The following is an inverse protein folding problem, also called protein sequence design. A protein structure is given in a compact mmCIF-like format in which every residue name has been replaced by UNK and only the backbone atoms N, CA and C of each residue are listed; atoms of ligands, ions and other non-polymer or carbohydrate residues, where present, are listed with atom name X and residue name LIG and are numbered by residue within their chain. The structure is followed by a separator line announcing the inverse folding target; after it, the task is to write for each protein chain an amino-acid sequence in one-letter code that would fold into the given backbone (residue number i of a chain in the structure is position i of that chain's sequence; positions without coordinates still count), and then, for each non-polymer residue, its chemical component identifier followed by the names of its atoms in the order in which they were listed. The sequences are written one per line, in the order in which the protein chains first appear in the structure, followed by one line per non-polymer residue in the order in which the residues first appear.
data_IF_791686914120
#
_entry.id   IF_791686914120
#
_cell.length_a   1.000
_cell.length_b   1.000
_cell.length_c   1.000
_cell.angle_alpha   90.00
_cell.angle_beta   90.00
_cell.angle_gamma   90.00
#
_symmetry.space_group_name_H-M   'P 1'
#
loop_
_entity.id
_entity.type
_entity.pdbx_description
1 polymer ?
#
# COMPACT_ATOMS: atom_id res chain seq x y z
N UNK A 1 54.97 -26.00 11.79
CA UNK A 1 53.86 -26.24 12.01
C UNK A 1 53.10 -26.74 11.36
N UNK A 2 52.32 -27.51 12.16
CA UNK A 2 51.41 -28.57 10.83
C UNK A 2 50.05 -28.03 10.42
N UNK A 3 50.05 -28.72 8.96
CA UNK A 3 49.43 -28.43 8.02
C UNK A 3 47.80 -27.70 8.45
N UNK A 4 47.54 -28.51 9.35
CA UNK A 4 45.93 -28.48 10.14
C UNK A 4 45.95 -26.89 10.83
N UNK A 5 46.91 -26.65 11.16
CA UNK A 5 47.38 -24.91 11.81
C UNK A 5 47.50 -23.96 11.31
N UNK A 6 47.70 -23.87 9.90
CA UNK A 6 47.80 -22.78 8.88
C UNK A 6 46.27 -23.14 8.07
N UNK A 7 45.57 -24.33 7.91
CA UNK A 7 44.15 -24.62 7.64
C UNK A 7 43.46 -23.49 8.49
N UNK A 8 43.07 -23.70 9.80
CA UNK A 8 42.95 -23.22 10.75
C UNK A 8 42.49 -21.71 10.83
N UNK A 9 44.17 -21.27 10.62
CA UNK A 9 44.38 -19.58 11.01
C UNK A 9 43.85 -18.68 9.36
N UNK A 10 44.15 -19.51 8.47
CA UNK A 10 43.77 -19.15 7.19
C UNK A 10 41.90 -18.85 7.40
N UNK A 11 41.47 -20.22 7.96
CA UNK A 11 39.78 -19.98 7.95
C UNK A 11 39.54 -19.36 9.17
N UNK A 12 40.32 -18.25 9.89
CA UNK A 12 40.18 -17.95 11.25
C UNK A 12 39.85 -16.34 10.55
N UNK A 13 41.24 -15.86 9.51
CA UNK A 13 41.11 -14.49 9.20
C UNK A 13 40.42 -14.24 8.13
N UNK A 14 40.35 -15.14 7.13
CA UNK A 14 39.28 -15.01 6.17
C UNK A 14 37.89 -15.03 6.95
N UNK A 15 37.56 -15.56 8.12
CA UNK A 15 36.20 -15.34 8.84
C UNK A 15 36.23 -14.15 9.51
N UNK A 16 37.05 -13.26 9.99
CA UNK A 16 37.17 -12.45 10.81
C UNK A 16 36.99 -11.14 9.69
N UNK A 17 37.95 -10.94 8.73
CA UNK A 17 37.56 -10.13 7.52
C UNK A 17 35.80 -9.93 7.27
N UNK A 18 35.83 -11.07 6.91
CA UNK A 18 34.16 -11.09 6.33
C UNK A 18 33.34 -10.55 7.84
N UNK A 19 33.38 -10.74 8.61
CA UNK A 19 32.78 -10.35 10.28
C UNK A 19 32.83 -8.25 9.95
N UNK A 20 34.09 -8.14 10.07
CA UNK A 20 34.35 -6.74 9.58
C UNK A 20 33.66 -6.19 8.95
N UNK A 21 33.73 -6.54 7.36
CA UNK A 21 32.92 -6.26 6.30
C UNK A 21 31.29 -6.18 6.46
N UNK A 22 30.79 -7.47 7.11
CA UNK A 22 29.33 -7.38 7.38
C UNK A 22 29.41 -6.32 8.46
N UNK A 23 29.92 -6.30 9.37
CA UNK A 23 29.74 -5.10 10.14
C UNK A 23 29.70 -3.74 9.73
N UNK A 24 30.63 -3.55 9.04
CA UNK A 24 30.99 -2.21 8.39
C UNK A 24 29.68 -1.84 7.30
N UNK A 25 29.26 -2.89 6.76
CA UNK A 25 28.26 -2.84 5.52
C UNK A 25 26.86 -2.77 6.80
N UNK A 26 26.79 -3.61 7.81
CA UNK A 26 25.55 -3.05 8.89
C UNK A 26 25.51 -1.21 9.52
N UNK A 27 26.90 -0.82 10.04
CA UNK A 27 27.39 0.30 10.24
C UNK A 27 26.66 1.58 9.03
N UNK A 28 27.53 1.24 7.67
CA UNK A 28 27.26 2.15 6.77
C UNK A 28 25.85 2.20 5.98
N UNK A 29 25.09 1.01 6.39
CA UNK A 29 23.32 0.78 6.02
C UNK A 29 22.60 1.51 6.68
N UNK A 30 22.98 1.52 7.86
CA UNK A 30 22.20 2.09 9.08
C UNK A 30 22.94 2.52 10.12
N UNK A 31 23.39 3.46 10.40
CA UNK A 31 24.11 4.24 11.90
C UNK A 31 23.39 4.54 12.74
N UNK A 32 22.08 4.59 12.83
CA UNK A 32 21.64 5.28 14.12
C UNK A 32 20.79 3.43 14.59
N UNK A 33 20.57 2.57 13.69
CA UNK A 33 20.42 1.80 14.73
C UNK A 33 21.48 0.57 15.04
N UNK A 34 22.74 0.86 14.28
CA UNK A 34 24.26 0.53 14.70
C UNK A 34 24.18 1.18 15.96
N UNK A 35 24.02 3.00 16.02
CA UNK A 35 24.35 3.29 17.52
C UNK A 35 23.60 2.60 18.58
N UNK A 36 22.10 2.44 18.35
CA UNK A 36 21.32 1.93 19.32
C UNK A 36 21.57 0.52 19.80
N UNK A 37 22.13 -0.35 18.72
CA UNK A 37 22.40 -1.65 18.99
C UNK A 37 23.67 -1.60 20.15
N UNK A 38 24.80 -0.51 19.71
CA UNK A 38 25.86 -0.08 20.77
C UNK A 38 25.36 0.33 21.87
N UNK A 39 25.10 1.25 21.98
CA UNK A 39 24.39 1.73 23.05
C UNK A 39 23.61 0.90 24.17
N UNK A 40 22.60 -0.74 23.70
CA UNK A 40 22.26 -1.09 24.18
C UNK A 40 23.35 -2.24 25.42
N UNK A 41 24.54 -2.25 24.70
CA UNK A 41 25.75 -2.57 25.62
C UNK A 41 26.54 -2.03 26.30
N UNK A 42 26.73 -0.52 26.36
CA UNK A 42 26.81 0.33 27.26
C UNK A 42 25.96 0.51 28.28
N UNK A 43 25.85 0.29 29.47
CA UNK A 43 24.72 -0.30 30.28
C UNK A 43 24.18 1.20 31.27
N UNK A 44 24.77 2.16 30.90
CA UNK A 44 24.29 3.46 31.49
C UNK A 44 24.31 4.31 30.83
N UNK A 45 22.04 4.36 29.90
CA UNK A 45 21.96 5.96 29.77
C UNK A 45 20.84 5.59 30.51
N UNK A 46 20.47 7.17 31.21
CA UNK A 46 19.47 7.32 32.15
C UNK A 46 18.71 7.57 31.68
N UNK A 47 17.20 7.49 32.47
CA UNK A 47 15.43 7.55 32.43
C UNK A 47 15.56 8.38 32.12
N UNK A 48 15.09 8.51 30.59
CA UNK A 48 14.95 9.57 29.74
C UNK A 48 12.63 9.24 29.73
N UNK A 49 12.46 9.57 30.98
CA UNK A 49 10.58 9.51 30.82
C UNK A 49 10.11 8.36 30.46
N UNK A 50 10.05 7.11 31.80
CA UNK A 50 9.44 6.35 32.06
C UNK A 50 7.59 6.54 32.42
N UNK A 51 7.41 6.40 31.13
CA UNK A 51 5.62 6.09 30.21
C UNK A 51 5.56 4.76 31.19
N UNK A 52 5.43 4.65 32.39
CA UNK A 52 4.87 3.41 33.15
C UNK A 52 3.80 2.62 32.16
N UNK A 53 3.60 1.82 31.44
CA UNK A 53 2.61 0.72 31.64
C UNK A 53 2.83 -0.46 30.83
N UNK A 54 2.66 -1.64 32.12
CA UNK A 54 2.87 -2.61 31.56
C UNK A 54 3.94 -3.93 30.81
N UNK A 55 4.94 -4.66 31.59
CA UNK A 55 5.61 -5.45 31.63
C UNK A 55 6.47 -5.33 29.73
N UNK A 56 8.12 -4.86 30.92
CA UNK A 56 9.26 -4.83 30.12
C UNK A 56 9.29 -6.27 30.00
N UNK A 57 9.02 -6.74 28.73
CA UNK A 57 9.32 -7.81 27.37
C UNK A 57 11.10 -7.58 27.77
N UNK A 58 12.36 -8.33 27.99
CA UNK A 58 13.51 -7.82 27.64
C UNK A 58 13.19 -8.47 26.17
N UNK A 59 12.97 -7.94 24.88
CA UNK A 59 13.27 -8.60 23.61
C UNK A 59 14.21 -8.71 23.45
N UNK A 60 14.28 -10.06 23.64
CA UNK A 60 15.21 -10.40 22.60
C UNK A 60 14.88 -10.89 20.85
N UNK A 61 15.47 -10.33 20.08
CA UNK A 61 15.36 -10.17 18.73
C UNK A 61 15.08 -11.41 18.16
N UNK A 62 15.62 -12.36 18.62
CA UNK A 62 15.65 -13.79 18.15
C UNK A 62 14.32 -14.79 18.64
N UNK A 63 13.94 -14.36 19.91
CA UNK A 63 12.56 -15.34 20.37
C UNK A 63 11.79 -14.19 19.62
N UNK A 64 11.54 -13.10 19.38
CA UNK A 64 10.09 -12.59 18.89
C UNK A 64 10.76 -13.20 17.40
N UNK A 65 11.29 -12.99 16.69
CA UNK A 65 11.05 -13.38 15.28
C UNK A 65 10.35 -14.47 15.14
N UNK A 66 10.97 -15.66 15.93
CA UNK A 66 10.02 -16.77 16.06
C UNK A 66 8.53 -16.84 15.53
N UNK A 67 8.22 -15.72 16.55
CA UNK A 67 6.50 -15.59 16.39
C UNK A 67 5.96 -15.87 15.27
N UNK A 68 7.10 -14.66 14.53
CA UNK A 68 6.27 -14.44 12.75
C UNK A 68 6.44 -16.12 11.88
N UNK A 69 7.41 -16.51 12.42
CA UNK A 69 7.17 -18.00 11.94
C UNK A 69 5.58 -18.84 12.11
N UNK A 70 5.47 -18.94 13.47
CA UNK A 70 4.80 -19.60 14.06
C UNK A 70 2.92 -19.20 13.48
N UNK A 71 3.02 -17.78 13.49
CA UNK A 71 1.86 -17.13 12.99
C UNK A 71 1.93 -17.43 11.09
N UNK A 72 2.28 -18.06 10.66
CA UNK A 72 2.94 -18.76 9.32
C UNK A 72 2.86 -19.84 8.96
N UNK A 73 3.09 -20.70 10.02
CA UNK A 73 3.11 -22.43 9.73
C UNK A 73 2.17 -22.92 8.99
N UNK A 74 0.65 -22.29 9.60
CA UNK A 74 -0.67 -22.62 8.61
C UNK A 74 -0.28 -22.73 6.97
N UNK A 75 0.40 -22.22 6.68
CA UNK A 75 0.56 -21.94 5.06
C UNK A 75 2.00 -21.76 4.73
N UNK A 76 2.65 -23.11 5.33
CA UNK A 76 3.90 -23.26 5.21
C UNK A 76 4.31 -23.49 3.39
N UNK A 77 3.73 -24.46 3.00
CA UNK A 77 3.55 -24.80 1.33
C UNK A 77 3.95 -23.52 0.50
N UNK A 78 3.31 -22.50 1.01
CA UNK A 78 3.29 -21.16 -0.05
C UNK A 78 4.04 -19.86 1.08
N UNK A 79 4.22 -19.82 2.19
CA UNK A 79 4.75 -18.76 3.11
C UNK A 79 6.25 -18.86 3.13
N UNK A 80 6.43 -20.07 3.46
CA UNK A 80 7.71 -20.42 4.13
C UNK A 80 8.69 -21.31 2.99
N UNK A 81 8.42 -21.10 2.03
CA UNK A 81 9.16 -22.16 0.92
C UNK A 81 10.51 -21.36 0.02
N UNK A 82 10.84 -19.96 0.67
CA UNK A 82 11.66 -19.30 1.02
C UNK A 82 12.27 -18.66 2.09
N UNK A 83 12.79 -19.10 2.79
CA UNK A 83 13.38 -19.07 4.17
C UNK A 83 14.26 -18.00 3.86
N UNK A 84 15.49 -17.10 3.08
CA UNK A 84 16.28 -16.40 2.91
C UNK A 84 15.49 -15.28 2.79
N UNK A 85 14.13 -15.15 1.65
CA UNK A 85 12.91 -13.87 1.74
C UNK A 85 12.44 -13.62 3.21
N UNK A 86 12.06 -14.47 3.66
CA UNK A 86 11.20 -14.56 5.07
C UNK A 86 12.04 -13.83 6.42
N UNK A 87 13.41 -14.77 6.34
CA UNK A 87 14.36 -13.49 6.64
C UNK A 87 14.70 -12.11 6.95
N UNK A 88 14.33 -11.97 5.60
CA UNK A 88 14.20 -9.96 5.16
C UNK A 88 13.12 -9.87 6.59
N UNK A 89 12.37 -9.96 6.98
CA UNK A 89 10.61 -9.80 7.66
C UNK A 89 11.35 -9.61 9.34
N UNK A 90 12.17 -10.12 9.77
CA UNK A 90 12.63 -10.23 10.86
C UNK A 90 13.10 -9.09 11.53
N UNK A 91 13.96 -8.30 10.85
CA UNK A 91 14.49 -6.89 11.31
C UNK A 91 13.08 -5.51 11.02
N UNK A 92 12.44 -6.02 10.49
CA UNK A 92 10.89 -5.31 10.31
C UNK A 92 10.39 -5.10 11.71
N UNK A 93 9.88 -6.96 11.66
CA UNK A 93 9.12 -7.02 12.98
C UNK A 93 9.53 -6.66 14.38
N UNK A 94 10.80 -6.83 14.49
CA UNK A 94 11.91 -5.98 15.69
C UNK A 94 11.53 -5.07 15.39
N UNK A 95 11.82 -4.02 15.05
CA UNK A 95 11.51 -2.61 14.95
C UNK A 95 10.17 -2.70 15.17
N UNK A 96 8.94 -3.45 14.90
CA UNK A 96 7.53 -2.93 15.24
C UNK A 96 7.31 -3.10 16.35
N UNK A 97 8.12 -4.03 17.16
CA UNK A 97 7.57 -4.58 18.92
C UNK A 97 8.45 -3.34 19.40
N UNK A 98 9.55 -3.46 18.98
CA UNK A 98 10.59 -2.40 19.62
C UNK A 98 9.80 -0.56 20.46
N UNK A 99 9.00 -0.34 18.94
CA UNK A 99 8.57 0.95 18.57
C UNK A 99 6.81 0.86 18.77
N UNK A 100 6.62 1.51 19.87
CA UNK A 100 5.09 1.97 20.31
C UNK A 100 4.48 2.91 19.14
N UNK A 101 5.09 3.11 17.72
CA UNK A 101 4.41 4.22 17.11
C UNK A 101 3.03 3.52 16.93
N UNK A 102 1.82 4.99 16.93
CA UNK A 102 0.29 4.63 16.87
C UNK A 102 0.54 4.58 15.30
N UNK A 103 0.96 5.40 14.62
CA UNK A 103 0.84 5.30 12.88
C UNK A 103 2.02 5.53 11.85
N UNK A 104 2.13 4.88 10.90
CA UNK A 104 3.00 4.17 9.97
C UNK A 104 3.94 5.70 9.50
N UNK A 105 3.20 6.99 9.57
CA UNK A 105 3.47 7.96 9.45
C UNK A 105 5.10 9.03 10.41
N UNK A 106 4.02 8.59 11.66
CA UNK A 106 5.04 8.77 13.62
C UNK A 106 6.08 7.67 13.37
N UNK A 107 6.19 6.92 13.07
CA UNK A 107 7.39 5.60 12.59
C UNK A 107 8.75 6.06 12.41
N UNK A 108 8.74 7.22 11.98
CA UNK A 108 9.58 7.45 11.04
C UNK A 108 11.06 8.48 11.09
N UNK A 109 11.71 7.21 12.01
CA UNK A 109 13.09 7.23 11.75
C UNK A 109 13.45 7.40 9.77
N UNK A 110 13.22 8.19 9.05
CA UNK A 110 12.71 8.03 7.57
C UNK A 110 14.70 6.97 6.93
N UNK A 111 15.47 7.19 7.83
CA UNK A 111 16.49 6.46 7.20
C UNK A 111 16.26 4.69 7.70
N UNK A 112 16.00 4.59 8.99
CA UNK A 112 15.42 3.20 9.39
C UNK A 112 14.43 1.91 8.67
N UNK A 113 13.62 3.25 7.84
CA UNK A 113 12.54 2.66 6.71
C UNK A 113 12.95 2.42 5.79
N UNK A 114 14.12 3.20 4.78
CA UNK A 114 14.53 3.41 3.72
C UNK A 114 15.35 1.88 3.75
N UNK A 115 15.70 1.38 4.97
CA UNK A 115 17.16 0.30 5.44
C UNK A 115 16.63 -0.71 4.87
N UNK A 116 15.01 -1.13 4.82
CA UNK A 116 14.46 -2.26 5.03
C UNK A 116 14.06 -2.83 3.03
N UNK A 117 13.99 -2.13 2.81
CA UNK A 117 14.41 -2.30 1.03
C UNK A 117 15.63 -2.76 0.19
N UNK A 118 16.29 -2.37 0.70
CA UNK A 118 17.79 -1.81 0.46
C UNK A 118 18.22 -3.25 -0.71
N UNK A 119 18.09 -4.54 0.44
CA UNK A 119 18.80 -5.17 -0.52
C UNK A 119 17.96 -6.79 -1.09
N UNK A 120 16.76 -5.86 -1.16
CA UNK A 120 15.62 -6.59 -1.69
C UNK A 120 15.22 -6.14 -3.41
N UNK A 121 15.23 -7.23 -3.94
CA UNK A 121 15.27 -6.58 -5.43
C UNK A 121 13.35 -6.48 -5.80
N UNK A 122 13.20 -5.54 -7.25
CA UNK A 122 11.91 -5.89 -7.68
C UNK A 122 11.38 -6.50 -7.76
N UNK A 123 12.40 -8.16 -8.69
CA UNK A 123 11.51 -9.16 -8.61
C UNK A 123 11.04 -9.92 -7.67
N UNK A 124 12.31 -10.30 -6.26
CA UNK A 124 11.25 -10.59 -5.03
C UNK A 124 9.85 -9.80 -4.75
N UNK A 125 9.93 -8.54 -4.71
CA UNK A 125 8.78 -7.92 -4.51
C UNK A 125 7.48 -8.40 -5.05
N UNK A 126 7.88 -8.69 -6.50
CA UNK A 126 6.56 -8.58 -7.21
C UNK A 126 5.88 -10.13 -7.32
N UNK A 127 7.40 -11.23 -7.04
CA UNK A 127 7.14 -12.67 -7.60
C UNK A 127 6.69 -12.94 -5.59
N UNK A 128 7.48 -12.58 -4.66
CA UNK A 128 7.24 -13.33 -3.32
C UNK A 128 6.64 -12.63 -3.06
N UNK A 129 7.18 -11.13 -2.11
CA UNK A 129 6.31 -10.77 -1.06
C UNK A 129 5.08 -10.10 -0.80
N UNK A 130 4.72 -9.84 -2.46
CA UNK A 130 2.72 -9.18 -3.40
C UNK A 130 2.23 -9.93 -3.18
N UNK A 131 2.73 -11.39 -3.61
CA UNK A 131 1.46 -12.29 -3.23
C UNK A 131 1.35 -12.93 -1.84
N UNK A 132 2.43 -12.84 -0.99
CA UNK A 132 1.96 -13.12 0.35
C UNK A 132 0.87 -12.27 1.62
N UNK A 133 1.52 -10.76 0.88
CA UNK A 133 0.40 -9.83 1.26
C UNK A 133 -0.69 -9.68 1.06
N UNK A 134 -0.95 -10.45 -0.39
CA UNK A 134 -2.12 -10.44 -0.69
C UNK A 134 -3.14 -11.11 -0.09
N UNK A 135 -2.29 -12.67 0.27
CA UNK A 135 -3.16 -13.53 1.20
C UNK A 135 -3.22 -13.29 2.45
N UNK A 136 -2.56 -12.58 2.70
CA UNK A 136 -2.57 -12.39 4.60
C UNK A 136 -3.94 -10.95 4.17
N UNK A 137 -3.78 -10.50 3.38
CA UNK A 137 -5.00 -8.73 2.86
C UNK A 137 -6.53 -9.92 3.36
N UNK A 138 -6.51 -10.87 2.49
CA UNK A 138 -7.71 -11.79 2.37
C UNK A 138 -8.19 -11.92 3.32
N UNK A 139 -7.25 -12.73 4.27
CA UNK A 139 -7.48 -13.88 5.19
C UNK A 139 -8.06 -12.29 6.60
N UNK A 140 -7.22 -11.34 6.75
CA UNK A 140 -7.49 -10.14 7.67
C UNK A 140 -9.09 -9.63 7.07
N UNK A 141 -9.23 -9.71 5.95
CA UNK A 141 -10.76 -9.19 5.68
C UNK A 141 -11.84 -10.42 5.40
N UNK A 142 -11.81 -11.59 6.23
CA UNK A 142 -12.64 -12.31 6.58
C UNK A 142 -13.62 -11.70 7.30
N UNK A 143 -15.12 -12.20 7.34
CA UNK A 143 -16.00 -11.94 8.72
C UNK A 143 -15.94 -13.13 9.85
N UNK A 144 -15.04 -13.60 9.22
CA UNK A 144 -15.18 -14.29 10.60
C UNK A 144 -14.56 -14.38 11.62
N UNK A 145 -15.48 -14.52 12.74
CA UNK A 145 -14.63 -14.12 14.32
C UNK A 145 -13.94 -15.21 14.81
N UNK A 146 -13.98 -16.35 13.94
CA UNK A 146 -13.53 -17.64 15.17
C UNK A 146 -11.64 -17.44 15.17
N UNK A 147 -11.31 -16.84 14.38
CA UNK A 147 -9.39 -16.98 14.16
C UNK A 147 -9.33 -15.49 14.95
N UNK A 148 -7.69 -16.06 15.67
CA UNK A 148 -7.17 -15.20 16.32
C UNK A 148 -6.15 -14.35 14.99
N UNK A 149 -6.45 -13.02 14.70
CA UNK A 149 -6.06 -12.48 13.86
C UNK A 149 -4.46 -11.47 14.42
N UNK A 150 -4.49 -11.09 15.75
CA UNK A 150 -3.63 -10.62 15.86
C UNK A 150 -1.61 -10.90 15.36
N UNK A 151 -1.78 -12.15 15.55
CA UNK A 151 -0.16 -12.53 14.95
C UNK A 151 -0.29 -12.33 13.68
N UNK A 152 -0.85 -12.45 12.67
CA UNK A 152 -1.37 -12.30 11.52
C UNK A 152 -1.68 -11.01 10.63
N UNK A 153 -1.65 -10.33 11.49
CA UNK A 153 -2.27 -8.51 11.50
C UNK A 153 -0.85 -8.36 12.04
N UNK A 154 0.16 -8.48 12.76
CA UNK A 154 1.83 -8.27 12.88
C UNK A 154 2.51 -8.49 11.52
N UNK A 155 2.31 -9.70 10.96
CA UNK A 155 3.18 -9.78 10.02
C UNK A 155 2.62 -9.38 8.64
N UNK A 156 0.95 -8.97 8.57
CA UNK A 156 0.83 -7.70 7.38
C UNK A 156 1.73 -6.89 7.46
N UNK A 157 1.22 -6.36 8.80
CA UNK A 157 1.99 -4.91 8.98
C UNK A 157 3.52 -4.16 8.65
N UNK A 158 4.32 -5.81 8.81
CA UNK A 158 5.33 -5.98 8.78
C UNK A 158 5.69 -6.34 6.92
N UNK A 159 5.21 -7.02 6.22
CA UNK A 159 4.90 -6.59 4.88
C UNK A 159 4.52 -5.44 4.00
N UNK A 160 3.38 -5.32 5.18
CA UNK A 160 3.01 -3.38 4.74
C UNK A 160 4.44 -2.41 4.37
N UNK A 161 5.18 -2.53 5.53
CA UNK A 161 6.17 -1.27 5.84
C UNK A 161 7.24 -1.49 4.46
N UNK A 162 7.46 -3.30 4.38
CA UNK A 162 8.46 -3.04 3.59
C UNK A 162 8.01 -2.84 2.43
N UNK A 163 6.71 -2.95 1.86
CA UNK A 163 6.17 -2.54 0.64
C UNK A 163 6.40 -0.89 0.51
N UNK A 164 5.57 -0.36 1.62
CA UNK A 164 5.85 0.75 2.18
C UNK A 164 7.36 1.18 2.03
N UNK A 165 8.44 1.41 2.46
CA UNK A 165 9.62 1.20 2.04
C UNK A 165 9.98 1.24 0.67
N UNK A 166 9.88 0.00 0.25
CA UNK A 166 10.21 -0.07 -1.08
C UNK A 166 9.88 0.61 -2.07
N UNK A 167 8.59 1.11 -2.64
CA UNK A 167 7.89 2.13 -3.27
C UNK A 167 7.79 3.50 -2.58
N UNK A 168 7.84 3.97 -1.48
CA UNK A 168 8.27 4.95 -1.11
C UNK A 168 9.89 5.73 -1.34
N UNK A 169 10.85 4.85 -1.03
CA UNK A 169 12.42 4.77 -1.50
C UNK A 169 12.76 4.83 -2.61
N UNK A 170 12.30 4.16 -3.29
CA UNK A 170 12.43 4.17 -5.27
C UNK A 170 11.70 4.61 -6.09
N UNK A 171 10.70 5.55 -6.23
CA UNK A 171 9.67 6.32 -6.84
C UNK A 171 10.48 7.56 -7.35
N UNK A 172 11.54 7.93 -6.70
CA UNK A 172 12.75 8.66 -7.64
C UNK A 172 13.10 8.06 -8.98
N UNK A 173 13.12 6.94 -8.70
CA UNK A 173 13.52 5.89 -9.98
C UNK A 173 12.59 6.68 -11.41
N UNK A 174 12.78 5.87 -12.54
CA UNK A 174 12.56 6.01 -13.85
C UNK A 174 10.79 6.42 -13.86
N UNK A 175 10.24 7.09 -15.04
CA UNK A 175 8.99 7.07 -14.94
C UNK A 175 7.86 5.98 -15.30
N UNK A 176 8.63 4.67 -15.66
CA UNK A 176 8.61 3.49 -15.43
C UNK A 176 7.88 2.83 -13.91
N UNK A 177 9.13 2.99 -12.85
CA UNK A 177 8.46 2.35 -11.67
C UNK A 177 7.60 3.48 -11.30
N UNK A 178 6.80 4.35 -11.41
CA UNK A 178 5.80 5.53 -11.32
C UNK A 178 4.74 5.03 -11.44
N UNK A 179 4.55 4.68 -12.61
CA UNK A 179 3.66 4.23 -13.14
C UNK A 179 3.13 2.39 -12.92
N UNK A 180 4.28 1.93 -12.35
CA UNK A 180 4.38 0.30 -11.74
C UNK A 180 3.36 0.40 -10.74
N UNK A 181 3.31 1.03 -9.44
CA UNK A 181 3.15 1.57 -8.20
C UNK A 181 1.54 1.30 -8.72
N UNK A 182 0.96 2.53 -9.21
CA UNK A 182 -0.31 3.01 -9.70
C UNK A 182 -0.72 1.84 -10.64
N UNK A 183 -0.15 0.89 -11.59
CA UNK A 183 -0.66 0.04 -12.36
C UNK A 183 -0.72 -1.39 -11.58
N UNK A 184 0.28 -1.68 -10.37
CA UNK A 184 0.18 -3.19 -9.28
C UNK A 184 -0.65 -2.79 -8.08
N UNK A 185 -0.69 -1.09 -7.53
CA UNK A 185 -1.52 -1.58 -6.22
C UNK A 185 -2.85 -0.77 -6.17
N UNK A 186 -3.30 -0.12 -7.59
CA UNK A 186 -4.47 0.74 -7.68
C UNK A 186 -5.58 -0.59 -8.75
N UNK A 187 -4.50 -0.35 -9.79
CA UNK A 187 -5.37 -0.91 -10.95
C UNK A 187 -4.68 -2.15 -10.88
N UNK A 188 -4.30 -3.41 -10.75
CA UNK A 188 -4.12 -4.45 -11.06
C UNK A 188 -4.86 -5.23 -9.84
N UNK A 189 -4.87 -4.48 -8.57
CA UNK A 189 -5.49 -4.54 -7.17
C UNK A 189 -7.02 -4.89 -7.48
N UNK A 190 -7.59 -3.59 -8.35
CA UNK A 190 -8.97 -3.70 -8.83
C UNK A 190 -9.38 -4.87 -9.70
N UNK A 191 -8.95 -4.57 -10.61
CA UNK A 191 -9.38 -5.33 -12.25
C UNK A 191 -8.87 -6.77 -11.58
N UNK A 192 -7.55 -7.02 -11.62
CA UNK A 192 -7.22 -8.57 -11.58
C UNK A 192 -7.32 -9.49 -10.30
N UNK A 193 -7.20 -8.48 -8.89
CA UNK A 193 -6.72 -9.14 -7.86
C UNK A 193 -8.29 -9.54 -7.05
N UNK A 194 -9.16 -7.95 -6.85
CA UNK A 194 -10.33 -7.55 -6.88
C UNK A 194 -11.31 -8.68 -7.44
N UNK A 195 -11.90 -8.06 -8.87
CA UNK A 195 -12.51 -8.33 -9.75
C UNK A 195 -12.27 -9.57 -10.07
N UNK A 196 -11.33 -9.96 -10.75
CA UNK A 196 -10.88 -11.44 -10.94
C UNK A 196 -10.82 -12.55 -10.33
N UNK A 197 -9.72 -12.17 -9.45
CA UNK A 197 -9.47 -13.30 -8.66
C UNK A 197 -10.47 -13.71 -7.26
N UNK A 198 -10.97 -12.89 -6.38
CA UNK A 198 -11.75 -12.46 -5.13
C UNK A 198 -13.47 -12.96 -5.58
N UNK A 199 -13.61 -11.86 -6.39
CA UNK A 199 -15.53 -11.76 -6.80
C UNK A 199 -15.76 -12.81 -8.33
N UNK A 200 -14.72 -12.90 -9.18
CA UNK A 200 -15.18 -13.70 -10.32
C UNK A 200 -14.12 -15.03 -10.36
N UNK A 201 -13.38 -15.26 -9.39
CA UNK A 201 -12.51 -16.55 -9.21
C UNK A 201 -12.01 -17.18 -10.41
N UNK A 202 -11.52 -16.12 -11.16
CA UNK A 202 -10.85 -16.38 -11.87
C UNK A 202 -9.46 -16.42 -11.98
N UNK A 203 -8.90 -17.71 -11.01
CA UNK A 203 -7.61 -17.76 -10.90
C UNK A 203 -6.80 -18.78 -11.43
N UNK A 204 -7.50 -19.56 -12.53
CA UNK A 204 -7.02 -20.36 -13.23
C UNK A 204 -4.98 -20.56 -13.94
N UNK A 205 -4.74 -19.22 -14.02
CA UNK A 205 -3.46 -19.36 -14.07
C UNK A 205 -2.49 -18.99 -12.69
N UNK A 206 -3.08 -18.92 -11.85
CA UNK A 206 -2.43 -18.70 -10.70
C UNK A 206 -1.29 -20.10 -10.26
N UNK A 207 -0.02 -19.89 -9.51
CA UNK A 207 0.16 -21.20 -9.17
C UNK A 207 -0.70 -22.18 -8.40
N UNK A 208 -0.59 -23.17 -8.47
CA UNK A 208 -1.34 -24.55 -7.42
C UNK A 208 -1.82 -23.95 -6.15
N UNK A 209 -0.87 -23.43 -5.52
CA UNK A 209 -0.50 -22.85 -4.05
C UNK A 209 -1.18 -22.13 -3.49
N UNK A 210 -1.65 -20.67 -4.66
CA UNK A 210 -2.18 -19.73 -4.53
C UNK A 210 -3.66 -19.91 -4.81
N UNK A 211 -4.13 -20.80 -6.00
CA UNK A 211 -5.39 -21.16 -6.18
C UNK A 211 -5.85 -21.87 -5.46
N UNK A 212 -5.47 -23.06 -4.28
CA UNK A 212 -5.84 -23.88 -3.59
C UNK A 212 -5.72 -22.47 -2.52
N UNK A 213 -5.02 -21.61 -1.66
CA UNK A 213 -5.23 -20.75 -1.45
C UNK A 213 -7.21 -20.08 -1.36
N UNK A 214 -6.80 -20.09 -2.57
CA UNK A 214 -7.98 -19.07 -3.03
C UNK A 214 -9.70 -19.72 -2.44
N UNK A 215 -9.26 -21.19 -3.00
CA UNK A 215 -10.73 -22.25 -3.37
C UNK A 215 -10.90 -23.05 -1.86
N UNK A 216 -10.42 -22.60 -1.07
CA UNK A 216 -10.46 -23.84 0.49
C UNK A 216 -11.45 -23.19 1.16
N UNK A 217 -12.76 -23.59 0.07
CA UNK A 217 -13.86 -23.34 0.78
C UNK A 217 -14.35 -24.90 0.42
N UNK A 218 -15.22 -25.59 1.54
CA UNK A 218 -16.07 -26.63 1.51
C UNK A 218 -17.10 -26.07 0.41
N UNK A 219 -17.38 -26.01 -0.65
CA UNK A 219 -18.55 -25.46 -1.38
C UNK A 219 -19.63 -24.64 -1.07
N UNK A 220 -19.37 -24.07 0.40
CA UNK A 220 -19.89 -22.94 1.02
C UNK A 220 -18.64 -21.56 0.71
N UNK A 221 -19.17 -20.70 0.32
CA UNK A 221 -18.41 -19.47 -0.29
C UNK A 221 -17.66 -19.04 0.42
N UNK A 222 -16.35 -18.80 0.40
CA UNK A 222 -15.66 -18.05 0.76
C UNK A 222 -15.79 -16.29 0.86
N UNK A 223 -16.28 -15.99 -0.24
CA UNK A 223 -16.47 -15.45 -0.70
C UNK A 223 -17.55 -14.35 -0.29
N UNK A 224 -18.69 -14.52 0.15
CA UNK A 224 -19.63 -14.29 0.94
C UNK A 224 -19.08 -13.60 2.32
N UNK A 225 -18.31 -14.25 2.48
CA UNK A 225 -17.67 -13.89 3.89
C UNK A 225 -16.20 -12.53 3.65
N UNK A 226 -16.13 -12.29 2.82
CA UNK A 226 -15.20 -11.32 2.74
C UNK A 226 -15.89 -10.15 2.68
N UNK A 227 -15.18 -9.66 3.94
CA UNK A 227 -15.80 -7.73 4.13
C UNK A 227 -14.98 -6.55 2.77
N UNK A 228 -15.30 -6.36 1.85
CA UNK A 228 -14.73 -5.98 0.46
C UNK A 228 -14.22 -4.67 1.03
N UNK A 229 -15.18 -3.92 2.22
CA UNK A 229 -14.67 -2.35 2.65
C UNK A 229 -13.70 -2.63 3.45
N UNK A 230 -13.31 -3.48 4.49
CA UNK A 230 -12.58 -4.02 5.31
C UNK A 230 -10.76 -4.02 4.25
N UNK A 231 -11.29 -4.96 3.25
CA UNK A 231 -10.30 -5.33 2.29
C UNK A 231 -9.67 -3.90 1.50
N UNK A 232 -10.28 -3.29 1.43
CA UNK A 232 -9.87 -2.17 0.62
C UNK A 232 -9.37 -0.96 1.54
N UNK A 233 -9.72 -0.64 2.73
CA UNK A 233 -9.20 0.15 3.57
C UNK A 233 -7.79 -0.42 3.43
N UNK A 234 -7.77 -1.86 4.38
CA UNK A 234 -5.97 -2.31 4.45
C UNK A 234 -5.44 -2.13 3.43
N UNK A 235 -5.89 -2.19 2.34
CA UNK A 235 -4.87 -1.91 0.88
C UNK A 235 -4.74 -0.67 0.79
N UNK A 236 -6.01 0.04 0.82
CA UNK A 236 -4.80 2.02 0.24
C UNK A 236 -4.53 2.34 1.55
N UNK A 237 -4.51 2.07 2.71
CA UNK A 237 -3.28 2.10 3.45
C UNK A 237 -2.17 2.06 2.79
N UNK A 238 -1.53 1.51 2.61
CA UNK A 238 -0.59 1.05 1.46
C UNK A 238 -0.18 2.38 0.56
N UNK A 239 -1.26 2.80 -0.04
CA UNK A 239 -1.13 3.59 -1.08
C UNK A 239 -1.36 5.01 -0.76
N UNK A 240 -2.01 5.53 0.51
CA UNK A 240 -1.43 6.63 1.33
C UNK A 240 -0.30 6.54 2.20
N UNK A 241 0.14 5.48 2.55
CA UNK A 241 1.48 5.97 3.82
C UNK A 241 2.77 6.25 2.61
N UNK A 242 2.45 5.23 1.50
CA UNK A 242 3.56 5.21 0.40
C UNK A 242 3.95 7.30 0.34
N UNK A 243 2.40 7.89 -0.36
CA UNK A 243 2.41 9.07 -0.68
C UNK A 243 2.53 10.20 0.77
N UNK A 244 2.16 9.87 1.63
CA UNK A 244 2.51 10.53 2.77
C UNK A 244 3.94 10.45 2.93
N UNK A 245 4.98 9.20 3.52
CA UNK A 245 6.42 8.90 3.51
C UNK A 245 6.91 9.93 2.68
N UNK A 246 6.59 10.59 1.55
CA UNK A 246 7.37 10.92 0.24
C UNK A 246 7.33 12.30 0.84
N UNK A 247 5.69 12.43 1.16
CA UNK A 247 5.46 14.33 1.17
C UNK A 247 6.25 14.82 2.71
N UNK A 248 6.76 13.62 3.41
CA UNK A 248 7.44 13.86 4.62
C UNK A 248 8.99 14.03 4.44
N UNK A 249 9.36 12.72 3.65
CA UNK A 249 10.65 12.70 2.97
C UNK A 249 11.34 14.44 2.63
N UNK A 250 10.21 14.56 1.08
CA UNK A 250 10.38 16.11 1.12
C UNK A 250 10.64 17.23 1.48
N UNK A 251 9.61 17.01 2.75
CA UNK A 251 9.54 18.46 3.71
C UNK A 251 10.75 18.07 4.65
N UNK A 252 11.15 17.08 5.11
CA UNK A 252 12.52 16.98 6.11
C UNK A 252 13.78 17.79 5.11
N UNK A 253 13.76 17.37 3.58
CA UNK A 253 15.04 17.36 2.82
C UNK A 253 15.14 19.27 3.19
N UNK A 254 15.89 20.44 3.91
CA UNK A 254 15.79 21.51 4.02
C UNK A 254 15.72 22.49 2.48
N UNK A 255 16.04 22.10 1.42
CA UNK A 255 16.28 22.53 0.29
C UNK A 255 15.01 22.60 -0.86
N UNK A 256 14.35 23.40 -0.77
CA UNK A 256 12.67 23.33 -1.50
C UNK A 256 13.11 23.24 -3.38
N UNK A 257 14.14 23.80 -3.87
CA UNK A 257 14.27 24.30 -5.24
C UNK A 257 14.98 22.66 -6.03
N UNK A 258 15.90 21.67 -5.09
CA UNK A 258 16.02 20.30 -6.05
C UNK A 258 14.94 19.44 -5.77
N UNK A 259 13.72 19.57 -5.24
CA UNK A 259 12.29 18.96 -5.01
C UNK A 259 11.19 19.05 -5.72
N UNK A 260 11.45 20.30 -6.76
CA UNK A 260 10.22 20.58 -7.83
C UNK A 260 9.81 18.83 -8.76
N UNK A 261 11.06 18.09 -8.60
CA UNK A 261 10.63 16.95 -9.83
C UNK A 261 10.06 15.85 -8.76
N UNK A 262 10.61 15.85 -7.22
CA UNK A 262 9.92 15.16 -6.40
C UNK A 262 8.38 15.48 -6.24
N UNK A 263 8.23 16.97 -6.05
CA UNK A 263 6.75 17.22 -5.71
C UNK A 263 5.77 16.64 -6.96
N UNK A 264 6.67 17.39 -8.43
CA UNK A 264 5.79 16.79 -9.20
C UNK A 264 5.65 15.46 -9.64
N UNK A 265 6.50 14.45 -8.87
CA UNK A 265 5.81 13.26 -8.70
C UNK A 265 4.90 12.63 -8.49
N UNK A 266 4.99 13.34 -7.08
CA UNK A 266 3.92 13.04 -6.01
C UNK A 266 2.34 13.08 -6.72
N UNK A 267 2.47 14.17 -7.40
CA UNK A 267 1.45 14.99 -7.90
C UNK A 267 0.76 14.58 -9.51
N UNK A 268 1.64 13.59 -9.94
CA UNK A 268 1.30 12.43 -11.24
C UNK A 268 1.03 11.63 -10.67
N UNK A 269 1.60 11.02 -9.56
CA UNK A 269 0.91 9.58 -8.80
C UNK A 269 -0.69 9.97 -8.59
N UNK A 270 -0.89 10.75 -7.61
CA UNK A 270 -2.48 11.63 -6.86
C UNK A 270 -3.45 11.59 -8.60
N UNK A 271 -2.64 12.35 -9.61
CA UNK A 271 -3.66 12.48 -10.78
C UNK A 271 -3.86 10.93 -11.28
N UNK A 272 -2.80 10.07 -11.67
CA UNK A 272 -3.08 8.59 -12.36
C UNK A 272 -4.17 8.03 -11.33
N UNK A 273 -4.49 8.28 -9.77
CA UNK A 273 -5.75 7.74 -8.79
C UNK A 273 -6.99 8.67 -9.15
N UNK A 274 -6.67 9.26 -9.54
CA UNK A 274 -7.83 10.52 -9.75
C UNK A 274 -8.39 9.92 -11.29
N UNK A 275 -7.90 9.96 -11.98
CA UNK A 275 -7.80 8.98 -13.61
C UNK A 275 -8.76 7.82 -13.34
N UNK A 276 -7.95 6.81 -12.74
CA UNK A 276 -8.75 5.93 -12.16
C UNK A 276 -10.29 5.71 -11.94
N UNK A 277 -10.18 6.64 -10.72
CA UNK A 277 -11.41 6.84 -9.97
C UNK A 277 -12.85 7.39 -10.81
N UNK A 278 -12.17 8.20 -11.93
CA UNK A 278 -12.92 8.68 -12.78
C UNK A 278 -13.67 7.59 -13.36
N UNK A 279 -12.31 6.54 -14.15
CA UNK A 279 -13.11 5.75 -15.16
C UNK A 279 -13.48 4.65 -14.41
N UNK A 280 -13.33 4.20 -13.03
CA UNK A 280 -14.71 3.47 -12.05
C UNK A 280 -16.10 3.84 -11.98
N UNK A 281 -15.73 5.50 -12.07
CA UNK A 281 -17.33 6.22 -12.37
C UNK A 281 -17.78 6.16 -13.53
N UNK A 282 -17.05 6.29 -14.28
CA UNK A 282 -18.08 6.11 -16.29
C UNK A 282 -18.21 4.45 -16.15
N UNK A 283 -17.52 3.59 -16.09
CA UNK A 283 -18.17 2.30 -15.82
C UNK A 283 -19.75 1.70 -14.99
N UNK A 284 -19.54 2.67 -13.72
CA UNK A 284 -20.58 2.31 -12.95
C UNK A 284 -21.54 3.08 -13.24
N UNK A 285 -21.66 4.22 -14.17
CA UNK A 285 -22.84 4.89 -15.15
C UNK A 285 -22.97 4.24 -15.80
N UNK A 286 -22.56 4.06 -16.89
CA UNK A 286 -22.82 2.34 -17.58
C UNK A 286 -23.60 1.38 -17.37
N UNK A 287 -23.38 1.23 -16.88
CA UNK A 287 -23.97 -0.04 -16.12
C UNK A 287 -25.54 -0.09 -14.48
N UNK A 288 -25.15 0.60 -13.84
CA UNK A 288 -26.62 1.54 -13.26
C UNK A 288 -27.29 2.46 -14.02
N UNK A 289 -27.41 3.29 -15.01
CA UNK A 289 -28.19 3.42 -16.36
C UNK A 289 -28.20 2.01 -17.28
N UNK A 290 -28.57 1.29 -17.35
CA UNK A 290 -29.58 0.46 -18.03
C UNK A 290 -30.34 1.49 -18.96
N UNK A 291 -30.02 2.22 -20.04
CA UNK A 291 -30.65 2.96 -20.92
C UNK A 291 -31.48 4.15 -21.03
N UNK A 292 -32.31 3.87 -19.90
CA UNK A 292 -33.63 4.75 -19.38
C UNK A 292 -33.62 6.30 -19.08
N UNK A 293 -31.63 6.83 -18.73
CA UNK A 293 -31.55 8.00 -18.54
C UNK A 293 -30.91 8.49 -19.93
N UNK A 294 -30.99 8.07 -21.09
CA UNK A 294 -30.94 8.78 -22.51
C UNK A 294 -31.50 10.40 -22.43
N UNK A 295 -32.02 10.97 -21.22
CA UNK A 295 -32.46 12.12 -20.46
C UNK A 295 -31.25 12.48 -20.06
N UNK A 296 -30.02 12.50 -20.07
CA UNK A 296 -29.48 13.24 -19.30
C UNK A 296 -29.21 14.82 -19.84
N UNK A 297 -30.20 15.09 -18.60
CA UNK A 297 -30.63 16.71 -18.40
C UNK A 297 -29.53 17.02 -19.47
N UNK A 298 -29.42 17.97 -20.28
CA UNK A 298 -28.18 18.40 -21.29
C UNK A 298 -28.21 19.78 -20.50
N UNK A 299 -29.27 20.28 -20.23
CA UNK A 299 -29.26 21.93 -19.60
C UNK A 299 -28.45 22.05 -18.34
N UNK A 300 -28.35 21.03 -17.59
CA UNK A 300 -27.53 21.15 -16.45
C UNK A 300 -26.21 21.18 -16.75
N UNK A 301 -25.59 21.59 -15.55
CA UNK A 301 -24.00 22.04 -16.19
C UNK A 301 -22.88 21.13 -15.86
N UNK A 302 -23.76 20.46 -14.32
CA UNK A 302 -22.35 18.83 -14.63
C UNK A 302 -22.83 18.11 -15.97
N UNK A 303 -23.80 18.34 -16.38
CA UNK A 303 -24.44 16.84 -17.55
C UNK A 303 -23.47 17.20 -18.53
N UNK A 304 -23.42 18.70 -19.02
CA UNK A 304 -22.19 19.31 -19.88
C UNK A 304 -20.75 18.78 -19.61
N UNK A 305 -20.77 19.59 -18.29
CA UNK A 305 -19.32 18.70 -17.84
C UNK A 305 -18.79 17.30 -18.48
N UNK A 306 -19.42 16.43 -17.86
CA UNK A 306 -19.86 15.26 -17.91
C UNK A 306 -19.74 14.51 -19.49
N UNK A 307 -20.23 15.22 -20.32
CA UNK A 307 -20.41 14.77 -21.66
C UNK A 307 -19.30 15.37 -22.55
N UNK A 308 -18.70 16.68 -22.12
CA UNK A 308 -17.17 17.05 -23.18
C UNK A 308 -16.15 16.30 -22.37
N UNK A 309 -16.14 15.70 -21.07
CA UNK A 309 -15.26 15.13 -20.31
C UNK A 309 -14.99 13.64 -21.19
N UNK A 310 -16.34 12.65 -21.20
CA UNK A 310 -16.83 11.40 -21.89
C UNK A 310 -15.82 11.44 -22.95
N UNK A 311 -15.85 12.53 -23.57
CA UNK A 311 -15.09 12.63 -25.10
C UNK A 311 -13.93 12.46 -25.30
N UNK A 312 -13.45 13.30 -24.15
CA UNK A 312 -11.76 13.46 -24.19
C UNK A 312 -11.08 12.81 -23.31
N UNK A 313 -12.28 11.49 -22.43
CA UNK A 313 -11.19 11.06 -21.60
C UNK A 313 -10.54 9.63 -22.30
N UNK A 314 -9.30 9.76 -21.34
CA UNK A 314 -8.17 8.59 -21.82
C UNK A 314 -8.81 7.04 -21.35
N UNK A 315 -9.11 6.35 -22.42
CA UNK A 315 -9.65 4.99 -22.20
C UNK A 315 -8.95 3.28 -21.68
N UNK A 316 -7.37 4.25 -21.65
CA UNK A 316 -6.37 3.61 -21.26
C UNK A 316 -7.21 1.90 -19.59
N UNK A 317 -7.55 3.11 -18.93
CA UNK A 317 -8.13 1.83 -17.60
C UNK A 317 -9.74 1.93 -18.02
N UNK A 318 -10.44 2.72 -18.60
CA UNK A 318 -11.50 2.60 -18.62
C UNK A 318 -12.11 1.26 -19.67
N UNK A 319 -11.43 1.31 -20.87
CA UNK A 319 -11.22 -0.48 -21.37
C UNK A 319 -11.48 -1.72 -20.66
N UNK A 320 -10.28 -2.01 -20.34
CA UNK A 320 -10.17 -2.58 -18.86
C UNK A 320 -10.88 -3.25 -17.81
N UNK A 321 -11.15 -1.94 -17.17
CA UNK A 321 -12.92 -1.88 -16.20
C UNK A 321 -14.48 -2.87 -17.34
N UNK A 322 -14.31 -2.11 -18.11
CA UNK A 322 -15.51 -2.15 -18.88
C UNK A 322 -15.15 -3.90 -19.30
N UNK A 323 -14.26 -4.28 -20.09
CA UNK A 323 -14.10 -5.47 -20.32
C UNK A 323 -14.21 -6.68 -19.15
N UNK A 324 -13.75 -6.26 -17.93
CA UNK A 324 -13.56 -7.00 -16.63
C UNK A 324 -15.40 -6.90 -16.45
N UNK A 325 -16.12 -5.80 -16.29
CA UNK A 325 -17.20 -5.77 -15.91
C UNK A 325 -18.05 -6.67 -17.09
N UNK A 326 -18.51 -6.37 -18.14
CA UNK A 326 -19.13 -6.73 -19.34
C UNK A 326 -19.20 -8.24 -19.32
N UNK A 327 -18.49 -9.18 -19.08
CA UNK A 327 -18.40 -10.59 -18.64
C UNK A 327 -18.80 -10.97 -17.83
N UNK A 328 -19.64 -10.20 -16.75
CA UNK A 328 -20.31 -10.80 -16.01
C UNK A 328 -21.56 -11.61 -16.38
N UNK A 329 -22.28 -11.99 -15.51
CA UNK A 329 -23.56 -12.64 -15.44
C UNK A 329 -24.39 -11.62 -15.19
N UNK A 330 -25.64 -11.38 -15.39
CA UNK A 330 -26.22 -10.25 -15.22
C UNK A 330 -27.01 -10.85 -13.74
N UNK A 331 -26.92 -11.74 -13.27
CA UNK A 331 -27.73 -12.18 -11.54
C UNK A 331 -26.37 -11.60 -10.68
N UNK A 332 -25.24 -11.53 -11.38
CA UNK A 332 -23.70 -11.36 -10.10
C UNK A 332 -23.71 -9.69 -10.57
N UNK A 333 -23.83 -9.56 -11.63
CA UNK A 333 -23.79 -7.52 -11.81
C UNK A 333 -24.26 -6.66 -10.53
N UNK A 334 -25.29 -6.80 -9.82
CA UNK A 334 -25.44 -6.59 -8.89
C UNK A 334 -24.63 -6.60 -7.70
N UNK A 335 -24.01 -7.37 -6.95
CA UNK A 335 -22.65 -7.33 -6.26
C UNK A 335 -21.20 -6.71 -7.07
N UNK A 336 -20.85 -6.77 -7.98
CA UNK A 336 -19.99 -6.47 -8.78
C UNK A 336 -20.14 -4.63 -8.66
N UNK A 337 -21.14 -4.32 -8.98
CA UNK A 337 -21.63 -2.94 -8.85
C UNK A 337 -21.23 -2.28 -7.08
N UNK A 338 -21.81 -3.27 -6.04
CA UNK A 338 -22.25 -3.03 -4.86
C UNK A 338 -20.96 -2.36 -4.39
N UNK A 339 -19.53 -3.54 -4.95
CA UNK A 339 -18.09 -3.49 -4.78
C UNK A 339 -17.41 -2.75 -5.16
N UNK A 340 -17.93 -2.29 -6.65
CA UNK A 340 -17.37 -0.89 -7.20
C UNK A 340 -17.71 0.21 -6.41
N UNK A 341 -18.99 0.48 -5.70
CA UNK A 341 -18.82 1.08 -5.13
C UNK A 341 -18.19 1.49 -3.86
N UNK A 342 -17.86 0.42 -3.52
CA UNK A 342 -17.18 0.60 -2.00
C UNK A 342 -15.91 0.47 -2.81
N UNK A 343 -15.36 0.40 -3.66
CA UNK A 343 -13.45 0.67 -4.25
C UNK A 343 -13.71 2.09 -4.54
N UNK A 344 -14.64 2.77 -4.90
CA UNK A 344 -14.87 4.35 -5.64
C UNK A 344 -14.48 4.89 -4.18
N UNK A 345 -15.94 4.40 -2.92
CA UNK A 345 -15.37 5.07 -1.81
C UNK A 345 -13.93 5.10 -1.13
N UNK A 346 -13.22 3.80 -0.71
CA UNK A 346 -12.06 3.35 -0.43
C UNK A 346 -10.94 4.09 -1.08
N UNK A 347 -11.00 4.55 -2.05
CA UNK A 347 -9.83 5.59 -2.33
C UNK A 347 -10.25 7.31 -2.80
N UNK A 348 -11.77 7.64 -2.58
CA UNK A 348 -12.30 8.85 -2.02
C UNK A 348 -11.57 8.98 -0.39
N UNK A 349 -11.82 7.87 0.15
CA UNK A 349 -11.01 7.83 1.63
C UNK A 349 -9.83 8.24 1.84
N UNK A 350 -8.83 7.34 0.66
CA UNK A 350 -7.27 7.32 0.53
C UNK A 350 -6.76 9.12 0.38
N UNK A 351 -7.61 9.84 -0.34
CA UNK A 351 -7.33 11.57 -0.15
C UNK A 351 -7.62 11.99 0.84
N UNK A 352 -8.73 11.46 1.31
CA UNK A 352 -8.80 12.47 2.67
C UNK A 352 -7.54 12.06 4.03
N UNK A 353 -6.76 10.96 4.04
CA UNK A 353 -5.46 10.33 4.76
C UNK A 353 -4.51 11.09 4.30
N UNK A 354 -4.00 11.42 2.85
CA UNK A 354 -3.53 12.24 1.81
C UNK A 354 -2.66 13.32 3.24
N UNK A 355 -1.34 13.80 3.52
CA UNK A 355 -0.84 14.99 4.46
C UNK A 355 -0.89 16.65 3.31
N UNK A 356 -2.16 16.54 2.99
CA UNK A 356 -2.04 17.83 1.44
C UNK A 356 -1.10 19.34 2.66
N UNK A 357 -1.29 19.36 3.57
CA UNK A 357 -0.40 20.42 4.64
C UNK A 357 0.86 20.24 4.13
N UNK A 358 1.37 19.53 3.66
CA UNK A 358 2.99 18.91 2.54
C UNK A 358 3.18 19.61 1.55
N UNK A 359 1.81 19.28 0.57
CA UNK A 359 2.07 20.11 -0.88
C UNK A 359 1.65 20.95 -0.84
N UNK A 360 0.82 21.72 -0.25
CA UNK A 360 0.32 22.98 0.04
C UNK A 360 1.15 24.10 -0.36
N UNK A 361 2.63 24.07 -0.02
CA UNK A 361 3.30 25.33 -0.10
C UNK A 361 3.85 25.14 -1.54
N UNK A 362 3.96 23.64 -2.07
CA UNK A 362 4.74 23.71 -3.54
C UNK A 362 3.21 24.19 -4.55
N UNK A 363 2.03 23.90 -4.18
CA UNK A 363 0.69 24.10 -5.16
C UNK A 363 0.55 25.53 -5.09
N UNK A 364 0.72 26.92 -4.23
CA UNK A 364 1.14 28.21 -4.08
C UNK A 364 1.68 28.40 -4.71
N UNK A 365 3.06 27.93 -4.78
CA UNK A 365 4.71 28.43 -6.06
C UNK A 365 3.89 27.96 -7.22
N UNK A 366 3.30 27.19 -7.28
CA UNK A 366 3.25 26.74 -8.77
C UNK A 366 1.68 25.99 -9.01
N UNK A 367 1.04 27.40 -9.00
CA UNK A 367 -0.73 27.27 -9.04
C UNK A 367 -1.14 26.49 -10.13
N UNK A 368 -0.33 26.16 -11.73
CA UNK A 368 -0.57 25.50 -12.63
C UNK A 368 -1.06 24.13 -12.14
N UNK A 369 -0.16 23.39 -11.23
CA UNK A 369 -0.94 21.92 -10.82
C UNK A 369 -2.05 22.27 -9.52
N UNK A 370 -2.46 22.55 -9.22
CA UNK A 370 -3.70 23.21 -8.42
C UNK A 370 -4.77 23.28 -9.42
N UNK A 371 -4.71 24.18 -10.56
CA UNK A 371 -5.61 24.19 -11.77
C UNK A 371 -5.34 22.93 -11.86
N UNK A 372 -5.02 22.22 -12.35
CA UNK A 372 -4.66 20.56 -13.21
C UNK A 372 -5.40 19.98 -12.19
N UNK A 373 -5.38 19.52 -10.65
CA UNK A 373 -5.93 19.31 -9.34
C UNK A 373 -7.43 19.54 -9.56
N UNK A 374 -7.80 20.88 -9.27
CA UNK A 374 -9.00 21.09 -9.33
C UNK A 374 -9.62 20.47 -10.94
N UNK A 375 -9.39 20.62 -12.05
CA UNK A 375 -10.02 20.11 -12.67
C UNK A 375 -10.12 19.11 -13.04
N UNK A 376 -9.32 18.01 -12.60
CA UNK A 376 -10.32 16.88 -12.19
C UNK A 376 -10.92 16.55 -11.47
N UNK A 377 -10.80 16.78 -10.13
CA UNK A 377 -11.67 17.01 -8.91
C UNK A 377 -13.01 17.67 -10.07
N UNK A 378 -13.29 18.65 -10.99
CA UNK A 378 -14.74 19.02 -11.53
C UNK A 378 -15.22 17.98 -12.19
N UNK A 379 -14.04 17.27 -12.86
CA UNK A 379 -14.97 16.09 -13.88
C UNK A 379 -15.48 14.97 -12.51
N UNK A 380 -14.68 14.40 -11.51
CA UNK A 380 -15.34 13.44 -10.74
C UNK A 380 -16.30 13.69 -10.44
N UNK A 381 -16.46 14.99 -9.52
CA UNK A 381 -17.90 15.60 -9.50
C UNK A 381 -19.03 15.54 -10.39
N UNK A 382 -18.76 15.59 -11.76
CA UNK A 382 -19.68 16.14 -13.07
C UNK A 382 -20.05 14.51 -12.85
N UNK A 383 -19.44 13.45 -12.92
CA UNK A 383 -19.27 12.00 -13.25
C UNK A 383 -20.35 11.50 -11.78
N UNK A 384 -19.82 11.80 -10.67
CA UNK A 384 -20.72 11.28 -9.43
C UNK A 384 -22.17 11.67 -9.36
N UNK A 385 -22.30 13.09 -9.83
CA UNK A 385 -23.23 13.77 -9.99
C UNK A 385 -24.51 12.70 -11.28
N UNK A 386 -24.09 12.52 -12.27
CA UNK A 386 -24.71 11.56 -12.98
C UNK A 386 -25.03 10.59 -12.26
N UNK A 387 -24.46 9.45 -11.33
CA UNK A 387 -24.99 8.19 -10.83
C UNK A 387 -25.90 8.82 -10.17
N UNK A 388 -25.90 9.94 -9.75
CA UNK A 388 -27.10 9.87 -8.52
C UNK A 388 -27.09 8.89 -7.00
N UNK A 389 -25.32 8.73 -6.78
CA UNK A 389 -25.38 7.52 -5.95
C UNK A 389 -24.72 8.72 -4.44
N UNK A 390 -26.14 9.26 -3.34
CA UNK A 390 -25.91 9.80 -2.31
C UNK A 390 -24.64 9.96 -1.55
N UNK A 391 -24.26 8.98 -1.43
CA UNK A 391 -23.16 8.39 -0.49
C UNK A 391 -22.06 8.85 -1.13
N UNK A 392 -21.21 8.25 -2.60
CA UNK A 392 -20.81 8.69 -2.85
C UNK A 392 -20.37 10.38 -3.33
N UNK A 393 -21.52 10.73 -3.43
CA UNK A 393 -21.75 12.53 -3.78
C UNK A 393 -20.93 13.07 -2.52
N UNK A 394 -22.03 12.73 -1.07
CA UNK A 394 -21.51 12.96 0.14
C UNK A 394 -20.14 12.89 0.57
N UNK A 395 -19.74 11.45 0.23
CA UNK A 395 -18.53 11.18 0.57
C UNK A 395 -17.43 12.07 -0.05
N UNK A 396 -17.31 12.46 -1.37
CA UNK A 396 -16.83 13.39 -2.41
C UNK A 396 -16.85 15.03 -1.95
N UNK A 397 -17.68 15.31 -1.50
CA UNK A 397 -18.02 16.78 -1.43
C UNK A 397 -17.78 16.86 0.31
N UNK A 398 -17.29 15.90 1.29
CA UNK A 398 -16.53 15.94 2.79
C UNK A 398 -15.10 15.82 2.44
N UNK A 399 -14.59 15.51 1.62
CA UNK A 399 -13.60 15.06 1.46
C UNK A 399 -12.66 16.51 1.36
N UNK A 400 -12.15 16.53 2.19
CA UNK A 400 -10.88 17.67 2.55
C UNK A 400 -9.58 17.51 1.31
N UNK A 401 -9.72 18.11 0.22
CA UNK A 401 -9.43 18.12 -0.80
C UNK A 401 -8.10 19.59 -0.22
N UNK A 402 -6.60 19.63 -0.10
CA UNK A 402 -6.23 20.76 0.14
C UNK A 402 -6.58 21.61 1.42
N UNK A 403 -6.89 21.24 2.41
CA UNK A 403 -7.38 21.44 3.58
C UNK A 403 -7.20 23.65 3.71
N UNK A 404 -8.10 24.04 2.93
CA UNK A 404 -8.09 25.50 3.78
C UNK A 404 -8.76 25.09 5.34
N UNK A 405 -8.23 25.33 6.25
CA UNK A 405 -9.08 25.49 7.44
C UNK A 405 -9.69 26.84 7.47
N UNK A 406 -10.98 26.63 6.30
CA UNK A 406 -12.10 27.45 7.15
C UNK A 406 -12.31 27.81 8.54
N UNK A 407 -12.15 28.83 8.79
CA UNK A 407 -12.26 29.18 10.29
C UNK A 407 -13.66 29.73 9.87
N UNK A 408 -14.66 28.85 10.43
CA UNK A 408 -15.88 29.04 10.24
C UNK A 408 -16.26 28.57 11.98
#
# INVERSE_FOLDING_TARGET
MSRGKLEDMEQKETSEVDWIICFALIQSRNPTLWKRALSRKKGDVEDVGALKSEKNLKINPRENSKHIYKWVAPFENGFLNNKSLFAHLEPIYNFLCQNKYKSFEDAVGLKELQSFSKDVSTADINNWFLPRYKILLKILSLKTKEIDFRGLSQVFQTLQILLVSHYSHRIDSDSSFKRTLIDVHVFNFIAKFLFNRILLKKNQNDPKWLQNFYDQGDGKHLCDKVDYKRLCSLHFTLIYSIINIQLIKIKTNQTFEPQILKYVSVLKLIEHILIIIESLIHVLIRFVSKHKLICINRKKAYCRVYLERELSLKKTYLKNFYSVISGVPEKELGGLLKILKIVILSLLETFESIEWQHLKPFLEKFPAHEISLQKKRKYIQAALLITAERNLIARFRLSRWFNETENI
#
